data_IF_030889463335
#
_entry.id   IF_030889463335
#
_cell.length_a   1.000
_cell.length_b   1.000
_cell.length_c   1.000
_cell.angle_alpha   90.00
_cell.angle_beta   90.00
_cell.angle_gamma   90.00
#
_symmetry.space_group_name_H-M   'P 1'
#
loop_
_entity.id
_entity.type
_entity.pdbx_description
1 polymer ?
#
# COMPACT_ATOMS: atom_id res chain seq x y z
N UNK A 1 21.98 -25.08 -26.28
CA UNK A 1 22.15 -24.37 -25.38
C UNK A 1 21.08 -23.35 -24.79
N UNK A 2 20.12 -23.02 -24.13
CA UNK A 2 19.37 -21.93 -23.86
C UNK A 2 19.98 -20.96 -22.74
N UNK A 3 20.45 -19.93 -23.63
CA UNK A 3 20.72 -18.11 -22.29
C UNK A 3 20.02 -18.28 -21.19
N UNK A 4 20.63 -17.88 -19.74
CA UNK A 4 19.94 -17.91 -18.48
C UNK A 4 19.14 -16.51 -19.02
N UNK A 5 17.69 -16.85 -18.84
CA UNK A 5 16.84 -15.38 -18.69
C UNK A 5 17.00 -14.56 -17.53
N UNK A 6 17.68 -14.00 -17.17
CA UNK A 6 17.73 -12.32 -16.29
C UNK A 6 16.39 -12.14 -16.31
N UNK A 7 14.91 -12.60 -16.29
CA UNK A 7 14.32 -11.96 -16.17
C UNK A 7 13.74 -11.42 -14.98
N UNK A 8 13.93 -10.04 -14.60
CA UNK A 8 13.49 -9.16 -13.74
C UNK A 8 12.19 -9.83 -12.54
N UNK A 9 12.65 -10.62 -11.26
CA UNK A 9 11.89 -11.97 -10.46
C UNK A 9 10.14 -11.14 -10.43
N UNK A 10 9.47 -11.34 -10.86
CA UNK A 10 8.30 -11.37 -10.65
C UNK A 10 7.98 -11.60 -9.34
N UNK A 11 7.76 -10.87 -8.74
CA UNK A 11 7.17 -10.86 -7.29
C UNK A 11 5.42 -11.19 -7.22
N UNK A 12 5.24 -12.98 -6.70
CA UNK A 12 3.88 -13.06 -6.81
C UNK A 12 3.21 -11.54 -6.12
N UNK A 13 1.72 -11.18 -5.87
CA UNK A 13 0.78 -10.94 -5.05
C UNK A 13 1.28 -11.02 -3.63
N UNK A 14 0.95 -12.28 -3.24
CA UNK A 14 1.42 -12.55 -1.59
C UNK A 14 2.75 -12.26 -1.60
N UNK A 15 3.81 -12.27 -2.19
CA UNK A 15 5.19 -11.90 -2.00
C UNK A 15 5.14 -10.32 -1.74
N UNK A 16 4.46 -9.53 -2.38
CA UNK A 16 4.88 -8.20 -2.33
C UNK A 16 3.87 -7.58 -1.19
N UNK A 17 3.10 -8.53 -0.92
CA UNK A 17 2.01 -8.32 0.75
C UNK A 17 2.65 -8.47 1.47
N UNK A 18 3.68 -9.72 1.68
CA UNK A 18 4.60 -9.97 2.84
C UNK A 18 5.51 -8.91 2.66
N UNK A 19 6.39 -8.76 1.61
CA UNK A 19 7.38 -7.78 1.94
C UNK A 19 7.05 -6.52 2.46
N UNK A 20 6.08 -6.04 2.03
CA UNK A 20 5.05 -4.87 2.69
C UNK A 20 4.66 -4.38 3.73
N UNK A 21 4.04 -5.36 4.17
CA UNK A 21 4.03 -6.36 5.71
C UNK A 21 5.27 -5.79 6.97
N UNK A 22 5.85 -6.77 5.98
CA UNK A 22 7.77 -6.64 7.01
C UNK A 22 7.95 -5.77 6.89
N UNK A 23 8.28 -4.26 6.07
CA UNK A 23 8.87 -3.44 6.02
C UNK A 23 7.90 -2.05 6.98
N UNK A 24 6.43 -2.49 6.67
CA UNK A 24 5.32 -1.74 7.35
C UNK A 24 5.83 -2.19 8.99
N UNK A 25 6.10 -3.05 9.60
CA UNK A 25 5.86 -3.85 10.98
C UNK A 25 7.79 -3.48 11.08
N UNK A 26 8.84 -3.09 10.34
CA UNK A 26 10.00 -2.75 11.15
C UNK A 26 9.66 -1.10 10.87
N UNK A 27 9.27 -0.01 9.90
CA UNK A 27 8.90 1.05 9.85
C UNK A 27 7.69 1.63 11.06
N UNK A 28 7.49 0.86 11.54
CA UNK A 28 6.31 1.01 12.88
C UNK A 28 7.16 1.15 14.37
N UNK A 29 7.89 0.44 14.03
CA UNK A 29 9.40 0.45 15.42
C UNK A 29 10.20 1.03 15.44
N UNK A 30 10.52 2.05 14.16
CA UNK A 30 12.02 2.81 14.45
C UNK A 30 10.88 4.38 14.69
N UNK A 31 11.96 5.33 15.67
CA UNK A 31 11.26 6.66 15.74
C UNK A 31 11.46 7.51 14.16
N UNK A 32 10.96 9.03 14.88
CA UNK A 32 10.89 9.70 13.52
C UNK A 32 12.11 10.29 13.60
N UNK A 33 13.24 10.39 12.03
CA UNK A 33 14.30 10.75 12.41
C UNK A 33 15.56 9.87 12.24
N UNK A 34 15.25 8.51 12.66
CA UNK A 34 16.07 7.51 12.24
C UNK A 34 16.07 7.44 10.93
N UNK A 35 17.96 7.46 10.85
CA UNK A 35 18.48 7.05 9.45
C UNK A 35 18.23 5.92 8.51
N UNK A 36 17.90 4.82 9.51
CA UNK A 36 17.19 3.88 9.22
C UNK A 36 15.57 3.71 8.47
N UNK A 37 15.23 4.48 8.67
CA UNK A 37 13.70 5.24 8.11
C UNK A 37 13.68 5.05 6.83
N UNK A 38 14.60 5.78 6.37
CA UNK A 38 14.56 6.26 5.10
C UNK A 38 14.96 5.16 4.41
N UNK A 39 15.52 4.16 4.61
CA UNK A 39 15.88 2.71 3.97
C UNK A 39 14.69 2.21 3.78
N UNK A 40 14.02 1.78 5.18
CA UNK A 40 12.40 0.82 5.20
C UNK A 40 11.67 1.97 4.05
N UNK A 41 11.67 2.97 4.49
CA UNK A 41 10.65 3.95 3.71
C UNK A 41 10.84 3.34 2.36
N UNK A 42 11.75 3.58 1.74
CA UNK A 42 12.30 3.18 0.54
C UNK A 42 11.48 1.68 -0.25
N UNK A 43 11.90 0.73 0.68
CA UNK A 43 11.28 -0.50 0.57
C UNK A 43 9.70 -0.78 0.49
N UNK A 44 8.84 0.04 1.26
CA UNK A 44 7.67 0.34 1.49
C UNK A 44 7.27 0.75 -0.29
N UNK A 45 8.18 1.44 -0.71
CA UNK A 45 7.80 2.86 -1.67
C UNK A 45 8.38 1.71 -2.95
N UNK A 46 9.15 0.81 -3.03
CA UNK A 46 8.91 -0.01 -3.71
C UNK A 46 8.46 -1.27 -4.19
N UNK A 47 7.32 -1.54 -3.02
CA UNK A 47 6.53 -2.61 -3.14
C UNK A 47 5.09 -1.61 -3.17
N UNK A 48 4.72 -0.28 -2.77
CA UNK A 48 3.81 0.16 -3.29
C UNK A 48 3.72 0.16 -4.77
N UNK A 49 4.61 0.98 -5.72
CA UNK A 49 4.87 0.52 -7.00
C UNK A 49 4.67 -0.77 -7.91
N UNK A 50 5.15 -2.13 -7.16
CA UNK A 50 5.03 -2.74 -7.54
C UNK A 50 3.40 -3.35 -7.34
N UNK A 51 2.61 -3.22 -6.43
CA UNK A 51 1.54 -2.98 -6.15
C UNK A 51 0.76 -1.76 -7.18
N UNK A 52 1.00 -0.95 -7.42
CA UNK A 52 0.17 0.13 -8.43
C UNK A 52 0.47 -0.62 -10.11
N UNK A 53 1.98 -1.37 -10.10
CA UNK A 53 1.98 -1.97 -11.55
C UNK A 53 1.13 -3.45 -11.52
N UNK A 54 0.56 -3.76 -10.93
CA UNK A 54 -0.26 -5.06 -10.37
C UNK A 54 -2.15 -4.32 -10.84
N UNK A 55 -2.28 -3.17 -10.42
CA UNK A 55 -3.93 -2.62 -10.01
C UNK A 55 -3.56 -2.02 -11.69
N UNK A 56 -2.61 -1.01 -11.81
CA UNK A 56 -3.28 -0.18 -13.03
C UNK A 56 -2.69 -0.98 -14.39
N UNK A 57 -1.83 -2.51 -14.29
CA UNK A 57 -1.42 -2.64 -15.58
C UNK A 57 -0.11 -2.13 -15.51
N UNK A 58 1.10 -2.41 -16.85
CA UNK A 58 1.80 -1.92 -16.91
C UNK A 58 1.90 -1.29 -19.15
N UNK A 59 2.74 -0.63 -19.07
CA UNK A 59 2.48 0.34 -20.25
C UNK A 59 2.00 -0.36 -21.49
N UNK A 60 2.44 -1.75 -21.59
CA UNK A 60 2.35 -2.58 -22.75
C UNK A 60 0.81 -3.57 -22.11
N UNK A 61 0.60 -3.42 -20.91
CA UNK A 61 -0.54 -4.53 -20.80
C UNK A 61 -1.29 -4.47 -19.63
N UNK A 62 -2.83 -4.38 -19.37
CA UNK A 62 -3.81 -4.51 -18.72
C UNK A 62 -3.56 -5.27 -17.50
N UNK A 63 -4.50 -4.91 -16.37
CA UNK A 63 -4.01 -5.40 -15.33
C UNK A 63 -5.05 -7.22 -15.24
N UNK A 64 -4.15 -8.06 -14.92
CA UNK A 64 -4.71 -9.58 -14.90
C UNK A 64 -5.45 -9.69 -13.72
N UNK A 65 -6.73 -9.49 -13.92
CA UNK A 65 -8.08 -9.55 -12.88
C UNK A 65 -7.55 -10.49 -11.95
N UNK A 66 -7.23 -11.47 -11.66
CA UNK A 66 -6.58 -12.69 -10.80
C UNK A 66 -5.67 -12.32 -9.91
N UNK A 67 -4.69 -11.47 -10.58
CA UNK A 67 -3.41 -11.14 -9.42
C UNK A 67 -4.22 -9.47 -8.44
N UNK A 68 -5.46 -8.95 -9.00
CA UNK A 68 -5.76 -8.35 -8.25
C UNK A 68 -6.70 -8.33 -7.50
N UNK A 69 -7.52 -9.60 -7.93
CA UNK A 69 -8.31 -10.39 -6.63
C UNK A 69 -7.08 -10.41 -5.40
N UNK A 70 -6.18 -11.34 -5.83
CA UNK A 70 -5.10 -12.11 -4.91
C UNK A 70 -4.72 -11.16 -3.95
N UNK A 71 -4.42 -9.73 -5.04
CA UNK A 71 -3.60 -8.89 -3.99
C UNK A 71 -4.47 -8.25 -2.69
N UNK A 72 -6.06 -7.91 -3.38
CA UNK A 72 -6.71 -7.37 -2.70
C UNK A 72 -7.43 -8.27 -1.15
N UNK A 73 -7.07 -9.69 -1.49
CA UNK A 73 -7.54 -10.81 -0.87
C UNK A 73 -6.45 -10.80 0.64
N UNK A 74 -5.12 -10.94 -0.18
CA UNK A 74 -4.25 -10.18 1.08
C UNK A 74 -3.55 -9.70 1.58
N UNK A 75 -4.23 -8.12 0.99
CA UNK A 75 -4.12 -7.04 1.34
C UNK A 75 -4.83 -6.65 3.07
N UNK A 76 -6.11 -7.65 2.55
CA UNK A 76 -7.59 -7.83 4.19
C UNK A 76 -6.52 -8.75 4.83
N UNK A 77 -6.56 -9.86 4.44
CA UNK A 77 -5.70 -10.87 5.35
C UNK A 77 -4.78 -10.18 6.37
N UNK A 78 -3.81 -9.57 5.37
CA UNK A 78 -2.32 -9.29 6.16
C UNK A 78 -3.20 -7.63 7.06
N UNK A 79 -3.77 -7.12 7.00
CA UNK A 79 -4.31 -5.52 7.35
C UNK A 79 -3.19 -4.57 6.84
N UNK A 80 -2.50 -4.33 5.50
CA UNK A 80 -2.03 -3.96 5.26
C UNK A 80 -2.66 -2.44 4.88
N UNK A 81 -3.95 -1.72 4.80
CA UNK A 81 -4.59 -0.82 4.68
C UNK A 81 -4.32 -0.11 6.00
N UNK A 82 -5.09 -0.47 7.14
CA UNK A 82 -4.70 -0.05 8.47
C UNK A 82 -3.48 0.17 8.67
N UNK A 83 -2.06 -0.51 8.76
CA UNK A 83 -0.38 -0.51 8.46
C UNK A 83 -0.34 1.14 7.95
N UNK A 84 -0.50 1.16 6.37
CA UNK A 84 -0.26 2.15 5.97
C UNK A 84 -0.89 3.24 6.26
N UNK A 85 -1.92 3.21 6.79
CA UNK A 85 -3.00 4.47 7.29
C UNK A 85 -1.76 4.95 8.81
N UNK A 86 -1.02 3.91 9.37
CA UNK A 86 -0.78 4.45 10.66
C UNK A 86 0.56 4.55 10.49
N UNK A 87 1.26 3.79 9.06
CA UNK A 87 3.03 4.64 9.36
C UNK A 87 2.97 5.95 8.32
N UNK A 88 1.51 6.06 7.75
CA UNK A 88 1.15 7.57 6.49
C UNK A 88 2.47 8.41 6.93
N UNK A 89 2.30 9.08 7.83
CA UNK A 89 3.16 10.07 8.01
C UNK A 89 5.03 10.08 7.97
N UNK A 90 5.54 8.87 8.14
CA UNK A 90 6.63 8.46 7.96
C UNK A 90 7.19 7.84 6.73
N UNK A 91 6.46 7.92 6.03
CA UNK A 91 6.30 8.08 4.44
C UNK A 91 6.83 9.26 3.43
N UNK A 92 7.59 8.90 2.44
CA UNK A 92 7.45 10.46 1.51
C UNK A 92 6.19 10.99 0.84
N UNK A 93 6.52 11.80 0.43
CA UNK A 93 5.20 12.45 -0.50
C UNK A 93 4.63 11.64 -1.49
N UNK A 94 5.68 10.91 -2.29
CA UNK A 94 5.38 10.04 -3.79
C UNK A 94 4.61 9.16 -2.94
N UNK A 95 5.47 8.54 -2.23
CA UNK A 95 4.44 7.13 -1.13
C UNK A 95 3.33 7.52 -0.50
N UNK A 96 3.36 8.74 -0.52
CA UNK A 96 1.56 9.20 -0.02
C UNK A 96 0.44 9.05 -0.66
N UNK A 97 1.28 9.36 -2.25
CA UNK A 97 -0.01 9.40 -3.56
C UNK A 97 -0.16 8.10 -3.67
N UNK A 98 0.67 7.25 -3.50
CA UNK A 98 1.01 5.30 -4.08
C UNK A 98 -0.39 4.89 -3.02
N UNK A 99 -0.04 4.90 -1.76
CA UNK A 99 -1.07 4.77 -0.86
C UNK A 99 -2.68 5.15 -1.26
N UNK A 100 -2.66 6.70 -1.21
CA UNK A 100 -4.03 7.24 -1.72
C UNK A 100 -5.20 6.03 -2.96
N UNK A 101 -3.76 6.42 -4.00
CA UNK A 101 -3.91 5.63 -5.47
C UNK A 101 -4.60 4.52 -4.65
N UNK A 102 -4.01 3.50 -4.65
CA UNK A 102 -4.21 2.07 -4.18
C UNK A 102 -5.17 2.04 -3.65
N UNK A 103 -5.64 2.46 -1.83
CA UNK A 103 -6.44 2.57 -1.06
C UNK A 103 -8.36 2.89 -1.89
N UNK A 104 -7.56 4.02 -2.75
CA UNK A 104 -8.67 4.50 -3.59
C UNK A 104 -9.06 3.53 -4.87
N UNK A 105 -8.47 2.67 -5.54
CA UNK A 105 -8.48 1.59 -6.29
C UNK A 105 -9.66 0.63 -5.52
N UNK A 106 -8.66 -0.05 -4.69
CA UNK A 106 -9.69 -0.85 -3.74
C UNK A 106 -11.02 -0.63 -3.04
N UNK A 107 -10.71 0.56 -2.87
CA UNK A 107 -12.07 1.06 -2.21
C UNK A 107 -13.54 1.23 -3.69
N UNK A 108 -13.24 1.27 -4.61
CA UNK A 108 -14.11 1.15 -5.39
C UNK A 108 -14.76 -0.22 -6.58
N UNK A 109 -13.57 -1.13 -6.07
CA UNK A 109 -13.19 -2.37 -6.18
C UNK A 109 -15.22 -3.11 -6.15
N UNK A 110 -15.49 -3.94 -7.07
CA UNK A 110 -16.82 -4.24 -6.40
C UNK A 110 -16.12 -6.31 -6.78
N UNK A 111 -16.93 -6.99 -6.59
CA UNK A 111 -17.33 -8.45 -6.75
C UNK A 111 -18.82 -9.06 -6.93
N UNK A 112 -19.68 -8.66 -7.78
CA UNK A 112 -20.96 -8.33 -8.02
C UNK A 112 -21.62 -6.93 -7.40
N UNK A 113 -22.61 -7.41 -6.21
CA UNK A 113 -23.10 -5.99 -5.89
C UNK A 113 -22.77 -5.69 -4.79
N UNK A 114 -21.30 -6.54 -4.28
CA UNK A 114 -20.81 -6.21 -3.15
C UNK A 114 -19.51 -5.44 -3.85
N UNK A 115 -19.15 -4.29 -2.33
CA UNK A 115 -17.87 -4.01 -2.26
C UNK A 115 -17.04 -4.30 -1.40
N UNK A 116 -16.35 -5.33 -1.49
CA UNK A 116 -15.06 -5.69 -0.19
C UNK A 116 -14.96 -4.87 0.45
N UNK A 117 -13.88 -3.89 -0.04
CA UNK A 117 -13.30 -2.95 1.01
C UNK A 117 -13.79 -2.12 1.47
N UNK A 118 -14.96 -1.79 1.25
CA UNK A 118 -16.14 -0.83 2.04
C UNK A 118 -16.36 -1.69 3.20
N UNK A 119 -16.76 -3.23 3.10
CA UNK A 119 -17.26 -4.01 4.10
C UNK A 119 -16.30 -4.37 5.20
N UNK A 120 -14.65 -4.04 4.49
CA UNK A 120 -13.63 -4.37 5.46
C UNK A 120 -13.62 -2.90 6.19
N UNK A 121 -13.84 -1.98 5.63
CA UNK A 121 -13.44 -0.43 6.69
C UNK A 121 -14.75 -0.52 7.19
N UNK A 122 -16.09 -1.16 7.01
CA UNK A 122 -16.90 -0.54 7.67
C UNK A 122 -16.66 -1.56 9.19
N UNK A 123 -16.09 -2.88 9.33
CA UNK A 123 -15.65 -3.66 10.20
C UNK A 123 -14.46 -2.97 11.08
N UNK A 124 -14.02 -1.86 10.27
CA UNK A 124 -13.00 -1.43 11.06
C UNK A 124 -12.50 0.03 11.31
N UNK A 125 -13.22 0.83 11.79
CA UNK A 125 -13.74 2.22 12.32
C UNK A 125 -12.64 2.96 12.14
N UNK A 126 -11.39 2.00 13.02
CA UNK A 126 -10.37 2.99 13.24
C UNK A 126 -9.21 3.35 11.95
N UNK A 127 -9.63 2.87 11.25
CA UNK A 127 -9.28 3.29 9.69
C UNK A 127 -9.61 4.47 9.24
N UNK A 128 -10.83 4.70 9.62
CA UNK A 128 -11.15 6.12 9.39
C UNK A 128 -11.12 7.45 10.65
N UNK A 129 -10.86 6.91 11.66
CA UNK A 129 -10.51 7.87 12.68
C UNK A 129 -9.14 8.34 12.16
N UNK A 130 -8.12 7.29 12.11
CA UNK A 130 -6.73 7.57 11.63
C UNK A 130 -6.93 8.42 10.44
N UNK A 131 -7.27 8.57 9.12
CA UNK A 131 -7.46 9.13 8.46
C UNK A 131 -7.92 10.52 8.74
N UNK A 132 -9.06 10.38 9.79
CA UNK A 132 -9.44 12.25 10.18
C UNK A 132 -8.88 12.45 11.11
N UNK A 133 -8.17 12.00 11.59
CA UNK A 133 -6.52 12.36 12.77
C UNK A 133 -5.51 12.82 11.93
N UNK A 134 -4.99 12.39 10.92
CA UNK A 134 -3.63 12.72 9.64
C UNK A 134 -4.39 13.91 8.58
N UNK A 135 -5.40 13.67 8.55
CA UNK A 135 -5.88 14.94 7.55
C UNK A 135 -5.87 16.32 8.45
N UNK A 136 -6.61 16.18 9.72
CA UNK A 136 -6.07 17.48 10.97
C UNK A 136 -4.75 17.81 10.98
N UNK A 137 -3.87 17.25 11.36
CA UNK A 137 -2.52 17.23 11.51
C UNK A 137 -2.03 17.81 10.43
N UNK A 138 -2.20 17.50 8.80
CA UNK A 138 -1.44 18.20 8.15
C UNK A 138 -1.76 19.42 7.93
N UNK A 139 -3.62 19.48 7.58
CA UNK A 139 -3.91 21.07 8.13
C UNK A 139 -3.22 22.14 9.18
N UNK A 140 -3.00 21.33 10.12
CA UNK A 140 -2.23 22.64 11.21
C UNK A 140 -1.39 22.68 10.33
N UNK A 141 -0.43 21.85 10.21
CA UNK A 141 1.12 21.94 9.32
C UNK A 141 0.99 23.33 8.46
N UNK A 142 0.19 23.27 7.61
CA UNK A 142 -0.21 24.67 6.11
C UNK A 142 -0.33 26.12 7.00
N UNK A 143 -0.78 25.85 8.78
CA UNK A 143 -1.23 27.25 9.26
C UNK A 143 -0.19 27.90 9.85
N UNK A 144 0.87 27.07 9.90
CA UNK A 144 2.16 27.84 10.37
C UNK A 144 2.98 28.24 9.62
N UNK A 145 2.89 28.51 8.04
CA UNK A 145 3.70 29.47 7.63
C UNK A 145 2.42 30.45 7.37
#
# INVERSE_FOLDING_TARGET
MPLPLFGKSHKSPPDIVKNLKDSLTQLEKLERGDKKNEKVAEEVSKSLQAIKSIIYGQESQEPHLEQVAQLAQESYNSSILPMLIQNLIKLDFEAKKDVAQIFNNLLRRQIGTRSPTVEYVHTRPQILEALVKGLASDVYLVKQY
#
